data_IF_329500108956
#
_entry.id   IF_329500108956
#
_cell.length_a   1.000
_cell.length_b   1.000
_cell.length_c   1.000
_cell.angle_alpha   90.00
_cell.angle_beta   90.00
_cell.angle_gamma   90.00
#
_symmetry.space_group_name_H-M   'P 1'
#
loop_
_entity.id
_entity.type
_entity.pdbx_description
1 polymer ?
#
# COMPACT_ATOMS: atom_id res chain seq x y z
N UNK A 1 3.34 -4.89 18.62
CA UNK A 1 2.98 -3.56 17.89
C UNK A 1 2.65 -3.86 16.33
N UNK A 2 1.04 -3.47 16.54
CA UNK A 2 0.11 -4.23 15.47
C UNK A 2 0.35 -2.66 14.26
N UNK A 3 1.00 -3.31 13.12
CA UNK A 3 0.66 -2.01 12.08
C UNK A 3 -0.37 -1.73 11.58
N UNK A 4 -0.98 -0.64 11.51
CA UNK A 4 -2.70 -0.15 10.82
C UNK A 4 -2.01 0.01 9.48
N UNK A 5 -2.21 -0.66 8.58
CA UNK A 5 -2.48 -0.44 7.16
C UNK A 5 -3.56 0.10 6.52
N UNK A 6 -3.75 0.88 5.59
CA UNK A 6 -4.52 1.64 5.29
C UNK A 6 -4.64 2.33 3.72
N UNK A 7 -5.61 1.57 3.22
CA UNK A 7 -5.51 1.28 1.58
C UNK A 7 -6.56 2.38 1.20
N UNK A 8 -6.16 3.26 0.08
CA UNK A 8 -7.40 3.66 -1.05
C UNK A 8 -7.67 3.46 -1.97
N UNK A 9 -8.77 2.72 -2.43
CA UNK A 9 -8.97 2.47 -4.13
C UNK A 9 -9.04 0.94 -4.60
N UNK A 10 -9.87 0.74 -5.17
CA UNK A 10 -10.85 -0.64 -5.84
C UNK A 10 -10.83 -1.75 -5.10
N UNK A 11 -11.90 -2.21 -5.45
CA UNK A 11 -12.30 -3.75 -4.59
C UNK A 11 -11.51 -5.15 -4.28
N UNK A 12 -11.42 -5.39 -5.53
CA UNK A 12 -10.66 -6.58 -6.05
C UNK A 12 -9.36 -6.74 -5.57
N UNK A 13 -8.49 -5.55 -5.75
CA UNK A 13 -7.12 -5.55 -6.06
C UNK A 13 -6.42 -4.98 -4.50
N UNK A 14 -7.39 -4.65 -3.76
CA UNK A 14 -7.14 -4.45 -2.53
C UNK A 14 -7.66 -6.03 -2.17
N UNK A 15 -8.60 -6.58 -2.11
CA UNK A 15 -8.61 -7.97 -1.15
C UNK A 15 -7.72 -8.89 -2.08
N UNK A 16 -6.93 -9.06 -3.11
CA UNK A 16 -5.58 -9.91 -2.93
C UNK A 16 -4.79 -9.33 -2.19
N UNK A 17 -4.21 -8.21 -2.11
CA UNK A 17 -2.90 -7.64 -1.79
C UNK A 17 -3.40 -8.17 0.01
N UNK A 18 -4.73 -8.03 0.43
CA UNK A 18 -5.38 -7.42 1.65
C UNK A 18 -4.78 -9.33 1.93
N UNK A 19 -5.44 -10.77 1.29
CA UNK A 19 -5.06 -11.97 1.55
C UNK A 19 -3.48 -11.74 1.88
N UNK A 20 -2.51 -11.53 1.09
CA UNK A 20 -1.29 -11.54 0.83
C UNK A 20 -0.82 -11.32 2.23
N UNK A 21 -0.98 -10.11 2.39
CA UNK A 21 -0.96 -9.15 3.83
C UNK A 21 -1.12 -10.01 5.20
N UNK A 22 -2.34 -10.62 5.21
CA UNK A 22 -2.97 -11.32 6.42
C UNK A 22 -2.07 -12.48 6.31
N UNK A 23 -1.69 -13.44 5.15
CA UNK A 23 -1.51 -14.35 5.04
C UNK A 23 0.02 -14.63 5.68
N UNK A 24 0.83 -13.73 5.06
CA UNK A 24 2.27 -13.32 5.94
C UNK A 24 2.71 -12.62 7.15
N UNK A 25 1.47 -12.08 7.19
CA UNK A 25 1.03 -11.05 8.89
C UNK A 25 0.11 -11.15 9.33
N UNK A 26 -0.14 -12.52 10.13
CA UNK A 26 -1.55 -12.30 10.98
C UNK A 26 -1.96 -11.32 11.91
N UNK A 27 -0.57 -10.70 12.87
CA UNK A 27 -0.90 -9.68 13.52
C UNK A 27 -1.03 -8.06 12.67
N UNK A 28 -0.99 -8.15 11.79
CA UNK A 28 -1.35 -7.12 11.48
C UNK A 28 -2.86 -6.20 11.10
N UNK A 29 -3.02 -5.24 11.22
CA UNK A 29 -4.49 -4.82 11.31
C UNK A 29 -4.60 -3.81 9.59
N UNK A 30 -4.81 -4.71 8.80
CA UNK A 30 -5.21 -4.27 7.22
C UNK A 30 -6.68 -3.59 7.27
N UNK A 31 -6.93 -2.41 7.53
CA UNK A 31 -8.10 -1.76 6.94
C UNK A 31 -8.00 -1.34 5.63
N UNK A 32 -9.34 -1.34 4.78
CA UNK A 32 -9.59 -0.67 3.36
C UNK A 32 -10.46 0.11 3.31
N UNK A 33 -10.28 1.42 3.09
CA UNK A 33 -11.68 2.65 2.36
C UNK A 33 -11.66 2.84 1.54
N UNK A 34 -12.50 2.84 0.62
CA UNK A 34 -13.06 3.58 -0.76
C UNK A 34 -12.48 4.98 -0.91
N UNK A 35 -11.16 5.25 -1.57
CA UNK A 35 -11.10 7.03 -1.31
C UNK A 35 -11.63 7.17 -2.48
N UNK A 36 -10.85 8.42 -2.76
CA UNK A 36 -11.59 9.01 -4.24
C UNK A 36 -10.78 8.63 -5.51
N UNK A 37 -11.96 8.70 -6.08
CA UNK A 37 -11.97 7.62 -7.73
C UNK A 37 -10.48 7.69 -7.93
N UNK A 38 -9.73 7.01 -8.96
CA UNK A 38 -8.88 6.98 -8.96
C UNK A 38 -6.89 6.79 -8.53
N UNK A 39 -7.63 7.27 -6.97
CA UNK A 39 -6.45 7.83 -6.26
C UNK A 39 -6.55 6.06 -5.43
N UNK A 40 -4.64 5.70 -5.40
CA UNK A 40 -4.17 4.44 -4.44
C UNK A 40 -3.14 4.57 -3.13
N UNK A 41 -3.37 4.95 -2.49
CA UNK A 41 -2.78 5.20 -1.24
C UNK A 41 -2.59 3.97 -0.37
N UNK A 42 -1.14 4.33 -0.02
CA UNK A 42 -0.55 3.41 1.01
C UNK A 42 -0.10 3.95 2.34
N UNK A 43 -0.99 3.99 3.71
CA UNK A 43 -0.83 3.67 4.83
C UNK A 43 0.01 3.11 5.88
N UNK A 44 1.42 3.04 6.02
CA UNK A 44 1.30 2.29 7.03
C UNK A 44 1.60 2.60 8.67
N UNK A 45 1.49 2.53 9.57
CA UNK A 45 1.38 3.08 10.95
C UNK A 45 1.10 4.53 10.96
N UNK A 46 0.00 4.65 10.34
CA UNK A 46 -0.35 5.54 10.83
C UNK A 46 0.41 6.79 9.80
N UNK A 47 1.69 6.25 9.10
CA UNK A 47 2.54 7.45 7.88
C UNK A 47 2.07 6.62 6.27
N UNK A 48 2.01 7.82 5.86
CA UNK A 48 1.63 7.56 4.37
C UNK A 48 3.26 7.50 3.85
N UNK A 49 3.09 6.11 3.15
CA UNK A 49 4.30 5.33 2.16
C UNK A 49 4.58 5.49 0.68
N UNK A 50 2.89 5.44 0.48
CA UNK A 50 2.64 5.68 -0.96
C UNK A 50 1.19 6.26 -1.23
N UNK A 51 1.50 7.54 -2.43
CA UNK A 51 0.65 7.78 -3.10
C UNK A 51 0.07 7.85 -4.72
N UNK A 52 -0.54 7.29 -5.12
CA UNK A 52 -1.06 7.00 -6.69
C UNK A 52 -0.89 8.63 -7.24
N UNK A 53 -1.55 9.44 -6.35
CA UNK A 53 -2.08 10.81 -6.89
C UNK A 53 -0.42 11.30 -7.19
N UNK A 54 0.76 11.37 -6.05
CA UNK A 54 1.74 11.52 -6.40
C UNK A 54 2.74 11.36 -7.07
N UNK A 55 2.70 9.78 -7.59
CA UNK A 55 3.61 8.64 -8.36
C UNK A 55 3.04 9.03 -9.63
N UNK A 56 1.80 9.25 -9.90
CA UNK A 56 1.02 9.27 -11.05
C UNK A 56 0.70 7.43 -11.73
N UNK A 57 1.00 6.72 -10.90
CA UNK A 57 0.77 5.38 -11.28
C UNK A 57 0.63 4.47 -9.77
N UNK A 58 0.24 3.19 -9.77
CA UNK A 58 0.70 2.02 -8.88
C UNK A 58 2.15 1.71 -8.57
N UNK A 59 1.95 1.50 -7.37
CA UNK A 59 3.44 1.08 -7.14
C UNK A 59 3.34 -0.47 -7.50
N UNK A 60 5.15 -1.45 -7.29
CA UNK A 60 5.47 -2.35 -7.27
C UNK A 60 4.99 -3.26 -6.24
N UNK A 61 4.36 -4.80 -6.67
CA UNK A 61 3.94 -5.32 -5.09
C UNK A 61 5.13 -5.80 -4.55
N UNK A 62 6.81 -5.76 -4.81
CA UNK A 62 7.67 -5.71 -4.34
C UNK A 62 8.08 -4.71 -3.11
N UNK A 63 7.92 -3.60 -3.80
CA UNK A 63 7.96 -2.08 -3.02
C UNK A 63 7.00 -1.91 -1.55
N UNK A 64 5.85 -2.76 -1.94
CA UNK A 64 5.04 -2.51 -0.72
C UNK A 64 5.37 -3.64 0.00
N UNK A 65 5.21 -4.94 -0.31
CA UNK A 65 5.77 -6.18 0.81
C UNK A 65 7.27 -5.68 1.63
N UNK A 66 8.37 -5.12 1.24
CA UNK A 66 9.35 -4.27 1.54
C UNK A 66 8.43 -3.61 2.75
N UNK A 67 8.18 -2.71 2.33
CA UNK A 67 7.68 -1.01 3.22
C UNK A 67 6.78 -1.59 4.65
N UNK A 68 5.66 -3.49 3.86
CA UNK A 68 5.24 -3.71 5.21
C UNK A 68 5.78 -4.60 6.03
N UNK A 69 6.86 -5.53 5.51
CA UNK A 69 8.15 -5.61 6.24
C UNK A 69 8.74 -5.07 7.12
N UNK A 70 9.91 -4.18 6.56
CA UNK A 70 10.42 -3.06 7.66
C UNK A 70 9.21 -2.37 8.55
N UNK A 71 7.73 -1.60 7.99
CA UNK A 71 6.88 -1.46 9.11
C UNK A 71 6.76 -2.73 10.25
N UNK A 72 6.53 -3.74 9.79
CA UNK A 72 6.53 -5.35 11.00
C UNK A 72 7.74 -5.23 11.77
N UNK A 73 8.94 -5.32 11.20
CA UNK A 73 10.00 -4.89 12.31
C UNK A 73 10.27 -3.85 12.92
N UNK A 74 9.57 -3.43 12.88
CA UNK A 74 9.62 -1.70 13.84
C UNK A 74 10.95 -0.87 13.08
N UNK A 75 11.19 -0.89 11.69
CA UNK A 75 12.26 -0.27 10.92
C UNK A 75 11.23 0.91 10.53
N UNK A 76 12.49 2.22 10.07
CA UNK A 76 11.64 3.83 9.76
C UNK A 76 11.52 2.95 7.88
N UNK A 77 9.70 3.17 7.81
CA UNK A 77 9.55 3.04 6.26
C UNK A 77 9.93 4.14 5.46
N UNK A 78 10.52 3.90 4.45
CA UNK A 78 10.76 4.81 3.27
C UNK A 78 9.30 4.86 2.40
N UNK A 79 9.74 5.92 2.64
CA UNK A 79 8.32 6.44 1.19
C UNK A 79 9.02 6.14 -0.04
N UNK A 80 7.36 5.30 -0.88
CA UNK A 80 8.07 4.50 -2.23
C UNK A 80 7.61 5.77 -3.12
N UNK A 81 8.69 5.68 -3.99
CA UNK A 81 8.63 7.00 -4.85
C UNK A 81 8.75 6.25 -6.20
N UNK A 82 8.53 4.91 -6.78
CA UNK A 82 8.72 4.31 -7.94
C UNK A 82 6.91 3.63 -8.56
N UNK A 83 6.86 4.28 -9.24
CA UNK A 83 5.72 3.84 -9.97
C UNK A 83 5.43 3.59 -11.21
N UNK A 84 4.45 2.39 -11.87
CA UNK A 84 4.63 2.35 -12.68
C UNK A 84 4.09 2.98 -13.51
N UNK A 85 4.76 3.18 -14.81
CA UNK A 85 4.51 4.66 -15.68
C UNK A 85 3.01 4.86 -16.20
N UNK A 86 2.56 5.90 -16.17
CA UNK A 86 1.42 5.93 -16.30
C UNK A 86 0.83 5.56 -17.78
N UNK A 87 -0.38 4.67 -17.32
CA UNK A 87 -0.81 4.30 -18.68
C UNK A 87 -1.46 5.36 -19.79
N UNK A 88 -0.69 5.96 -20.52
CA UNK A 88 -0.92 6.68 -21.76
C UNK A 88 -1.42 5.41 -22.62
N UNK A 89 -3.24 5.57 -22.65
CA UNK A 89 -4.16 5.72 -23.97
C UNK A 89 -3.66 6.44 -24.87
N UNK A 90 -2.96 6.86 -25.79
CA UNK A 90 -2.49 7.55 -26.68
C UNK A 90 -3.67 7.61 -27.40
#
# INVERSE_FOLDING_TARGET
LAGQLKWLCYGPRYQELKQVVISEFPEAEVSGFVGRQGSFEVELNGQLVFSKLETGGFPYEDDVMNAIQNAHEGKPVEKITKSRPPCVIL
#
